data_IF_124470331128
#
_entry.id   IF_124470331128
#
_cell.length_a   1.000
_cell.length_b   1.000
_cell.length_c   1.000
_cell.angle_alpha   90.00
_cell.angle_beta   90.00
_cell.angle_gamma   90.00
#
_symmetry.space_group_name_H-M   'P 1'
#
loop_
_entity.id
_entity.type
_entity.pdbx_description
1 polymer ?
#
# COMPACT_ATOMS: atom_id res chain seq x y z
N UNK A 1 2.89 -18.59 -3.02
CA UNK A 1 2.64 -18.59 -1.71
C UNK A 1 1.52 -18.96 -1.73
N UNK A 2 0.59 -20.37 -1.08
CA UNK A 2 -0.73 -20.99 -0.83
C UNK A 2 -0.77 -20.54 0.61
N UNK A 3 -1.64 -19.19 1.06
CA UNK A 3 -2.68 -19.60 2.39
C UNK A 3 -3.95 -20.21 1.90
N UNK A 4 -4.36 -20.90 2.83
CA UNK A 4 -5.48 -22.06 3.23
C UNK A 4 -6.07 -21.37 4.36
N UNK A 5 -7.17 -21.22 4.22
CA UNK A 5 -7.99 -20.69 4.94
C UNK A 5 -9.49 -21.93 5.00
N UNK A 6 -10.24 -21.71 6.18
CA UNK A 6 -11.26 -22.56 6.33
C UNK A 6 -12.07 -22.98 5.28
N UNK A 7 -12.85 -21.18 4.73
CA UNK A 7 -13.39 -20.72 3.87
C UNK A 7 -12.88 -20.32 2.42
N UNK A 8 -11.63 -20.51 1.99
CA UNK A 8 -10.89 -19.87 1.04
C UNK A 8 -9.41 -20.68 0.75
N UNK A 9 -8.82 -20.37 -0.55
CA UNK A 9 -7.31 -20.72 -0.58
C UNK A 9 -7.18 -19.18 -1.44
N UNK A 10 -6.24 -19.01 -0.69
CA UNK A 10 -5.55 -18.07 -1.28
C UNK A 10 -3.95 -17.88 -2.01
N UNK A 11 -3.98 -17.47 -3.50
CA UNK A 11 -2.78 -17.97 -4.43
C UNK A 11 -1.98 -16.45 -4.89
N UNK A 12 -0.91 -16.43 -4.14
CA UNK A 12 -0.28 -15.13 -4.51
C UNK A 12 0.32 -15.37 -6.18
N UNK A 13 0.89 -16.15 -6.04
CA UNK A 13 1.46 -16.26 -7.79
C UNK A 13 0.58 -15.84 -8.63
N UNK A 14 -0.28 -16.71 -8.99
CA UNK A 14 -1.57 -17.24 -9.79
C UNK A 14 -2.56 -15.71 -9.34
N UNK A 15 -2.23 -14.51 -8.60
CA UNK A 15 -2.97 -13.96 -8.13
C UNK A 15 -4.42 -14.75 -8.18
N UNK A 16 -4.96 -15.38 -7.43
CA UNK A 16 -6.41 -15.61 -7.17
C UNK A 16 -6.71 -16.28 -6.26
N UNK A 17 -7.73 -16.33 -5.99
CA UNK A 17 -8.72 -16.55 -4.65
C UNK A 17 -9.77 -17.75 -4.81
N UNK A 18 -9.93 -18.84 -4.33
CA UNK A 18 -10.72 -20.25 -4.52
C UNK A 18 -11.56 -20.37 -3.84
N UNK A 19 -12.75 -20.07 -3.55
CA UNK A 19 -13.40 -20.79 -2.47
C UNK A 19 -13.20 -22.47 -1.88
N UNK A 20 -14.07 -22.76 -0.47
CA UNK A 20 -13.94 -24.08 -0.21
C UNK A 20 -14.22 -25.39 -1.35
N UNK A 21 -14.57 -25.03 -2.07
CA UNK A 21 -15.25 -25.94 -3.08
C UNK A 21 -14.57 -25.59 -4.51
N UNK A 22 -13.16 -25.19 -4.44
CA UNK A 22 -12.39 -24.99 -5.39
C UNK A 22 -12.88 -23.65 -6.57
N UNK A 23 -14.32 -23.17 -6.28
CA UNK A 23 -14.69 -22.27 -7.44
C UNK A 23 -13.65 -20.79 -7.24
N UNK A 24 -12.98 -20.48 -8.37
CA UNK A 24 -12.62 -19.21 -8.36
C UNK A 24 -13.55 -18.37 -8.17
N UNK A 25 -13.31 -16.96 -6.60
CA UNK A 25 -13.52 -15.68 -6.49
C UNK A 25 -12.89 -14.69 -6.85
N UNK A 26 -14.07 -14.26 -7.83
CA UNK A 26 -13.61 -13.07 -8.47
C UNK A 26 -13.14 -11.41 -7.78
N UNK A 27 -12.22 -11.55 -6.64
CA UNK A 27 -11.67 -10.74 -5.68
C UNK A 27 -10.48 -9.81 -6.36
N UNK A 28 -10.22 -8.83 -6.61
CA UNK A 28 -9.42 -7.82 -7.32
C UNK A 28 -8.98 -6.50 -6.90
N UNK A 29 -7.95 -5.63 -7.31
CA UNK A 29 -7.51 -4.51 -6.97
C UNK A 29 -6.97 -4.19 -5.38
N UNK A 30 -7.35 -3.29 -5.11
CA UNK A 30 -7.59 -3.16 -3.18
C UNK A 30 -7.47 -4.23 -1.97
N UNK A 31 -9.28 -4.43 -2.30
CA UNK A 31 -9.32 -5.70 -1.55
C UNK A 31 -8.76 -7.17 -1.50
N UNK A 32 -8.32 -7.60 -3.02
CA UNK A 32 -7.21 -8.50 -2.77
C UNK A 32 -6.12 -8.23 -2.55
N UNK A 33 -4.93 -7.49 -2.49
CA UNK A 33 -3.97 -6.83 -1.85
C UNK A 33 -4.01 -6.81 -0.20
N UNK A 34 -5.31 -6.13 -0.04
CA UNK A 34 -5.61 -6.00 1.85
C UNK A 34 -5.88 -7.35 2.18
N UNK A 35 -6.75 -8.38 1.55
CA UNK A 35 -6.46 -9.95 2.19
C UNK A 35 -4.99 -10.66 2.21
N UNK A 36 -4.26 -10.86 0.93
CA UNK A 36 -2.70 -10.95 1.10
C UNK A 36 -2.24 -10.35 1.54
N UNK A 37 -2.27 -9.14 2.20
CA UNK A 37 -1.66 -8.74 3.32
C UNK A 37 -1.96 -9.14 4.74
N UNK A 38 -2.89 -8.99 5.02
CA UNK A 38 -3.63 -9.71 6.06
C UNK A 38 -3.16 -11.20 6.52
N UNK A 39 -3.17 -12.12 4.96
CA UNK A 39 -2.76 -13.64 5.33
C UNK A 39 -1.26 -13.87 5.80
N UNK A 40 -0.31 -13.09 5.27
CA UNK A 40 0.73 -12.49 5.76
C UNK A 40 1.24 -12.11 7.35
N UNK A 41 0.47 -11.15 7.84
CA UNK A 41 0.53 -10.49 8.74
C UNK A 41 -0.23 -10.95 9.79
N UNK A 42 -1.34 -11.60 9.67
CA UNK A 42 -2.51 -11.97 10.53
C UNK A 42 -3.25 -11.04 11.62
N UNK A 43 -1.92 -9.95 11.54
CA UNK A 43 -3.38 -9.10 12.48
C UNK A 43 -2.33 -7.90 11.92
N UNK A 44 -3.00 -6.60 11.80
CA UNK A 44 -2.39 -4.88 10.97
C UNK A 44 -3.35 -4.07 11.63
N UNK A 45 -2.46 -2.55 11.70
CA UNK A 45 -3.09 -1.06 11.79
C UNK A 45 -3.65 -0.97 10.45
N UNK A 46 -4.57 0.46 10.36
CA UNK A 46 -4.93 0.77 9.37
C UNK A 46 -3.48 1.26 8.46
N UNK A 47 -2.86 2.23 9.13
CA UNK A 47 -1.65 2.60 8.45
C UNK A 47 -0.43 1.70 7.46
N UNK A 48 -0.22 0.57 8.65
CA UNK A 48 0.09 -0.58 8.07
C UNK A 48 -0.55 -1.28 6.92
N UNK A 49 -1.33 -1.37 6.39
CA UNK A 49 -2.49 -1.68 5.24
C UNK A 49 -2.54 -0.67 4.23
N UNK A 50 -2.62 0.60 4.65
CA UNK A 50 -2.26 1.76 3.77
C UNK A 50 -1.11 1.88 3.14
N UNK A 51 0.08 2.13 3.51
CA UNK A 51 1.32 1.71 3.82
C UNK A 51 1.97 0.74 2.67
N UNK A 52 1.15 -0.49 2.70
CA UNK A 52 1.45 -1.70 2.12
C UNK A 52 0.36 -1.58 0.31
N UNK A 53 -0.42 -0.52 0.82
CA UNK A 53 -1.45 -0.76 -0.77
C UNK A 53 -0.67 0.56 -1.59
N UNK A 54 -1.00 1.78 -1.15
CA UNK A 54 -0.37 2.67 -1.90
C UNK A 54 0.00 3.59 -0.91
N UNK A 55 1.10 4.03 0.16
CA UNK A 55 1.97 5.01 0.78
C UNK A 55 1.66 6.25 -0.43
N UNK A 56 1.39 6.20 -1.14
CA UNK A 56 1.07 7.96 -1.88
C UNK A 56 -0.51 8.93 -1.56
N UNK A 57 -1.36 7.54 -1.21
CA UNK A 57 -2.55 7.53 -0.94
C UNK A 57 -2.87 7.63 0.76
N UNK A 58 -3.38 8.63 1.12
CA UNK A 58 -4.36 8.35 2.53
C UNK A 58 -5.42 7.68 2.38
N UNK A 59 -5.22 6.57 3.20
CA UNK A 59 -6.45 5.57 3.51
C UNK A 59 -7.11 5.83 4.56
N UNK A 60 -8.37 6.60 4.64
CA UNK A 60 -8.90 6.35 5.85
C UNK A 60 -9.78 5.24 5.98
N UNK A 61 -10.16 5.14 7.68
CA UNK A 61 -10.72 3.76 7.84
C UNK A 61 -12.22 3.26 6.81
N UNK A 62 -13.01 4.28 6.65
CA UNK A 62 -13.93 4.33 5.05
C UNK A 62 -13.42 3.39 4.10
N UNK A 63 -12.02 3.29 3.64
CA UNK A 63 -11.30 3.09 2.38
C UNK A 63 -11.40 0.99 2.87
N UNK A 64 -10.48 1.21 3.90
CA UNK A 64 -10.39 -0.29 4.76
C UNK A 64 -11.83 -1.03 4.70
N UNK A 65 -12.78 0.07 5.65
CA UNK A 65 -14.03 -0.82 5.89
C UNK A 65 -14.83 -1.48 4.50
N UNK A 66 -14.69 -0.53 3.35
CA UNK A 66 -15.18 -1.14 1.90
C UNK A 66 -14.79 -2.34 1.79
N UNK A 67 -13.01 -2.25 1.83
CA UNK A 67 -12.70 -3.40 1.04
C UNK A 67 -12.66 -4.42 1.79
N UNK A 68 -12.72 -5.05 2.98
CA UNK A 68 -12.95 -5.86 4.05
C UNK A 68 -14.68 -6.05 3.83
N UNK A 69 -15.57 -5.19 3.47
CA UNK A 69 -16.99 -5.63 3.30
C UNK A 69 -17.00 -6.35 2.00
N UNK A 70 -16.04 -6.12 0.86
CA UNK A 70 -16.12 -6.63 -0.60
C UNK A 70 -15.43 -7.96 -0.10
N UNK A 71 -14.63 -7.87 0.24
CA UNK A 71 -13.73 -9.28 0.70
C UNK A 71 -15.04 -10.44 1.28
N UNK A 72 -15.23 -10.12 2.24
CA UNK A 72 -16.56 -10.75 3.16
C UNK A 72 -17.79 -10.97 2.18
N UNK A 73 -18.19 -10.49 1.31
CA UNK A 73 -19.20 -10.31 0.45
C UNK A 73 -18.94 -11.54 -0.88
N UNK A 74 -17.47 -11.24 -1.30
CA UNK A 74 -17.02 -12.43 -2.21
C UNK A 74 -16.76 -13.63 -1.33
N UNK A 75 -16.00 -13.97 -0.06
CA UNK A 75 -15.91 -15.05 0.07
C UNK A 75 -17.30 -15.52 1.19
N UNK A 76 -18.50 -14.76 0.90
CA UNK A 76 -19.65 -15.13 1.79
C UNK A 76 -19.90 -15.64 3.47
N UNK A 77 -18.33 -15.10 3.96
CA UNK A 77 -18.49 -15.29 5.37
C UNK A 77 -17.31 -14.26 6.12
N UNK A 78 -17.39 -13.91 7.19
CA UNK A 78 -17.17 -12.92 7.70
C UNK A 78 -15.68 -13.43 8.04
N UNK A 79 -14.17 -13.24 7.26
CA UNK A 79 -13.22 -13.66 7.81
C UNK A 79 -11.89 -12.62 7.87
N UNK A 80 -12.31 -11.33 8.09
CA UNK A 80 -11.58 -10.33 8.79
C UNK A 80 -12.37 -9.54 10.11
N UNK A 81 -11.54 -9.47 11.14
CA UNK A 81 -12.57 -8.60 12.24
C UNK A 81 -11.97 -7.79 12.22
N UNK A 82 -12.61 -6.42 12.46
CA UNK A 82 -11.71 -4.84 12.95
C UNK A 82 -12.35 -4.55 14.72
N UNK A 83 -11.31 -4.87 15.17
CA UNK A 83 -11.19 -4.15 16.52
C UNK A 83 -10.20 -3.33 17.44
N UNK A 84 -10.23 -2.46 18.13
CA UNK A 84 -9.40 -1.47 18.24
C UNK A 84 -8.10 -0.96 17.92
N UNK A 85 -8.96 -1.18 16.47
CA UNK A 85 -7.94 -0.04 15.47
C UNK A 85 -7.27 -1.18 14.66
N UNK A 86 -7.14 -2.33 14.60
CA UNK A 86 -6.70 -3.20 14.44
C UNK A 86 -7.47 -4.32 13.39
N UNK A 87 -6.51 -4.56 12.15
CA UNK A 87 -7.77 -5.95 11.45
C UNK A 87 -7.11 -7.17 11.61
N UNK A 88 -7.80 -8.01 11.27
CA UNK A 88 -7.54 -9.18 11.79
C UNK A 88 -8.14 -10.59 10.92
N UNK A 89 -7.25 -11.34 10.41
CA UNK A 89 -8.05 -12.96 9.66
C UNK A 89 -8.19 -13.69 11.31
N UNK A 90 -9.76 -14.13 10.83
CA UNK A 90 -10.70 -14.84 11.54
C UNK A 90 -10.13 -16.15 11.00
N UNK A 91 -9.69 -17.22 12.17
CA UNK A 91 -9.86 -18.65 11.42
C UNK A 91 -8.04 -19.05 11.41
N UNK A 92 -7.97 -20.38 11.19
CA UNK A 92 -7.00 -21.29 11.33
C UNK A 92 -6.47 -21.04 9.43
N UNK A 93 -5.38 -20.16 9.32
CA UNK A 93 -4.56 -20.00 8.15
C UNK A 93 -3.26 -20.92 8.35
N UNK A 94 -3.09 -22.08 7.10
CA UNK A 94 -1.87 -22.66 7.18
C UNK A 94 -0.90 -21.82 5.62
N UNK A 95 -0.15 -21.74 6.06
CA UNK A 95 1.17 -21.72 5.01
C UNK A 95 2.06 -22.43 4.35
N UNK A 96 1.77 -22.67 2.68
CA UNK A 96 2.47 -23.94 1.73
C UNK A 96 3.32 -23.07 1.20
N UNK A 97 4.95 -23.07 1.15
CA UNK A 97 5.34 -22.97 -0.45
C UNK A 97 5.32 -23.73 -1.30
N UNK A 98 5.03 -23.30 -2.49
CA UNK A 98 4.69 -23.91 -3.60
C UNK A 98 5.50 -24.84 -4.42
N UNK A 99 5.55 -25.91 -3.73
CA UNK A 99 6.14 -26.86 -4.38
C UNK A 99 5.57 -28.13 -4.48
N UNK A 100 4.72 -28.52 -5.48
CA UNK A 100 4.12 -29.64 -6.18
C UNK A 100 3.48 -29.29 -7.48
N UNK A 101 4.59 -28.57 -8.70
CA UNK A 101 3.80 -28.66 -10.07
C UNK A 101 5.41 -28.84 -10.96
N UNK A 102 5.52 -30.25 -11.02
CA UNK A 102 6.78 -30.71 -11.92
C UNK A 102 6.33 -32.30 -11.69
N UNK A 103 5.69 -32.52 -12.62
CA UNK A 103 5.06 -33.96 -13.37
C UNK A 103 5.68 -35.13 -12.56
N UNK A 104 4.48 -35.82 -13.34
CA UNK A 104 4.70 -37.80 -13.19
C UNK A 104 5.83 -38.41 -13.28
N UNK A 105 6.77 -39.14 -11.98
CA UNK A 105 7.03 -40.47 -12.39
C UNK A 105 7.69 -41.04 -11.45
N UNK A 106 7.87 -42.17 -11.11
CA UNK A 106 8.55 -43.04 -10.33
C UNK A 106 8.83 -42.79 -8.85
N UNK A 107 8.58 -43.62 -8.25
CA UNK A 107 9.60 -45.08 -7.17
C UNK A 107 9.77 -44.13 -5.39
N UNK A 108 8.79 -44.60 -4.95
CA UNK A 108 9.03 -45.79 -3.36
C UNK A 108 9.75 -45.75 -2.44
N UNK A 109 9.82 -45.61 -1.50
CA UNK A 109 10.09 -45.84 0.08
C UNK A 109 10.84 -44.18 0.48
N UNK A 110 10.53 -43.85 1.65
CA UNK A 110 10.39 -44.61 2.70
C UNK A 110 10.00 -43.52 4.13
N UNK A 111 8.90 -44.03 5.33
CA UNK A 111 9.02 -43.69 6.21
C UNK A 111 9.95 -42.83 7.07
N UNK A 112 10.15 -41.53 7.79
CA UNK A 112 10.70 -41.79 9.04
C UNK A 112 9.96 -40.35 9.41
N UNK A 113 10.23 -40.41 10.92
CA UNK A 113 10.00 -39.39 11.66
C UNK A 113 10.03 -37.91 12.01
N UNK A 114 9.28 -37.02 12.67
CA UNK A 114 9.33 -35.68 13.26
C UNK A 114 10.71 -35.71 14.55
N UNK A 115 11.36 -35.27 14.54
CA UNK A 115 11.37 -34.13 15.46
C UNK A 115 11.16 -32.62 15.21
N UNK A 116 11.39 -31.84 16.87
CA UNK A 116 10.82 -30.56 16.64
C UNK A 116 11.52 -29.57 17.11
N UNK A 117 11.99 -28.07 16.39
CA UNK A 117 12.63 -27.37 17.10
C UNK A 117 13.36 -26.36 16.87
N UNK A 118 12.62 -25.26 16.13
CA UNK A 118 12.78 -23.86 17.07
C UNK A 118 14.08 -23.53 17.64
N UNK A 119 15.13 -23.13 16.69
CA UNK A 119 15.22 -21.39 17.24
C UNK A 119 15.96 -20.76 16.14
N UNK A 120 15.79 -19.67 16.04
CA UNK A 120 16.51 -18.49 15.07
C UNK A 120 17.86 -18.22 15.21
N UNK A 121 18.82 -18.16 14.09
CA UNK A 121 19.27 -16.66 13.75
C UNK A 121 20.45 -16.94 12.88
N UNK A 122 20.38 -15.95 11.65
CA UNK A 122 21.76 -15.55 11.18
C UNK A 122 22.52 -16.26 9.83
N UNK A 123 21.59 -16.11 9.17
CA UNK A 123 22.87 -15.77 7.80
C UNK A 123 22.57 -15.30 6.95
N UNK A 124 22.90 -14.09 7.19
CA UNK A 124 22.73 -13.10 6.55
C UNK A 124 23.75 -13.37 4.97
N UNK A 125 23.99 -14.11 4.04
CA UNK A 125 24.51 -14.03 3.21
C UNK A 125 24.37 -12.89 1.94
N UNK A 126 25.25 -11.89 2.20
CA UNK A 126 25.83 -11.13 1.49
C UNK A 126 25.69 -11.23 0.08
N UNK A 127 24.92 -10.81 -0.62
CA UNK A 127 24.48 -10.46 -2.16
C UNK A 127 25.59 -8.84 -2.23
N UNK A 128 26.52 -9.06 -3.14
CA UNK A 128 27.52 -7.96 -3.81
C UNK A 128 26.88 -7.28 -5.27
N UNK A 129 25.96 -6.77 -5.27
CA UNK A 129 24.86 -6.55 -6.56
C UNK A 129 24.80 -4.83 -6.66
N UNK A 130 25.67 -4.03 -7.03
CA UNK A 130 25.24 -2.54 -7.48
C UNK A 130 24.94 -1.83 -6.89
N UNK A 131 26.18 -0.94 -6.12
CA UNK A 131 25.88 0.13 -5.49
C UNK A 131 26.53 1.51 -5.90
N UNK A 132 26.50 1.43 -7.54
CA UNK A 132 26.72 2.16 -7.75
C UNK A 132 25.63 3.05 -8.57
N UNK A 133 24.43 2.56 -9.37
CA UNK A 133 23.20 2.71 -10.00
C UNK A 133 21.57 3.09 -8.56
N UNK A 134 21.97 2.82 -7.30
CA UNK A 134 21.21 3.50 -6.47
C UNK A 134 21.59 4.95 -6.01
N UNK A 135 22.51 5.04 -6.47
CA UNK A 135 22.89 6.31 -6.00
C UNK A 135 21.79 6.88 -6.59
N UNK A 136 22.20 7.08 -7.77
CA UNK A 136 21.78 8.02 -8.94
C UNK A 136 20.00 8.12 -9.17
N UNK A 137 19.38 6.70 -8.49
CA UNK A 137 18.09 6.63 -8.37
C UNK A 137 17.64 7.39 -7.31
N UNK A 138 18.07 7.39 -6.03
CA UNK A 138 18.23 7.33 -4.57
C UNK A 138 18.20 9.32 -4.79
N UNK A 139 19.12 9.58 -5.90
CA UNK A 139 19.45 11.29 -6.08
C UNK A 139 18.29 11.92 -6.74
N UNK A 140 17.92 11.21 -8.14
CA UNK A 140 16.70 11.24 -8.87
C UNK A 140 15.47 11.29 -7.97
N UNK A 141 15.35 10.59 -7.27
CA UNK A 141 14.02 10.62 -6.45
C UNK A 141 14.23 11.86 -5.12
N UNK A 142 14.84 12.31 -4.69
CA UNK A 142 15.11 13.00 -3.93
C UNK A 142 15.01 14.50 -4.67
N UNK A 143 15.72 14.96 -5.84
CA UNK A 143 15.04 15.98 -6.40
C UNK A 143 13.76 15.48 -6.47
N UNK A 144 12.80 14.72 -7.27
CA UNK A 144 11.60 14.67 -7.45
C UNK A 144 10.79 15.09 -6.41
N UNK A 145 11.28 14.62 -4.77
CA UNK A 145 10.65 15.19 -3.55
C UNK A 145 10.96 16.54 -3.48
N UNK A 146 11.85 16.99 -4.00
CA UNK A 146 11.91 18.26 -3.58
C UNK A 146 11.14 19.45 -4.73
N UNK A 147 11.07 18.91 -5.63
CA UNK A 147 10.20 19.78 -7.13
C UNK A 147 9.23 19.37 -6.43
N UNK A 148 8.35 18.32 -5.87
CA UNK A 148 6.87 18.23 -6.00
C UNK A 148 6.20 19.02 -4.75
N UNK A 149 7.64 19.56 -3.52
CA UNK A 149 7.60 20.09 -2.04
C UNK A 149 7.35 21.67 -2.48
N UNK A 150 7.65 22.40 -3.78
CA UNK A 150 8.03 23.95 -4.00
C UNK A 150 6.60 23.75 -5.20
N UNK A 151 5.78 22.38 -5.45
CA UNK A 151 4.93 23.02 -6.59
C UNK A 151 3.50 22.77 -5.46
N UNK A 152 3.71 22.04 -4.30
CA UNK A 152 2.55 22.28 -3.02
C UNK A 152 2.09 23.63 -2.36
N UNK A 153 3.62 23.98 -2.17
CA UNK A 153 3.98 25.52 -1.30
C UNK A 153 4.56 26.46 -2.20
N UNK A 154 4.03 27.17 -3.42
CA UNK A 154 4.54 28.12 -4.34
C UNK A 154 4.98 29.48 -3.78
N UNK A 155 5.81 30.17 -3.90
CA UNK A 155 6.15 31.66 -3.34
C UNK A 155 4.95 32.13 -3.21
N UNK A 156 3.89 32.91 -4.11
CA UNK A 156 3.59 33.57 -4.54
C UNK A 156 1.82 32.77 -4.57
N UNK A 157 0.79 32.58 -4.04
CA UNK A 157 -0.92 32.53 -4.81
C UNK A 157 -1.41 33.40 -5.25
N UNK A 158 -2.46 33.10 -6.36
CA UNK A 158 -3.29 34.24 -6.68
C UNK A 158 -4.11 33.62 -6.83
N UNK A 159 -5.63 33.87 -5.84
CA UNK A 159 -6.07 33.73 -4.99
C UNK A 159 -7.54 34.07 -6.61
N UNK A 160 -9.10 32.96 -6.77
CA UNK A 160 -10.02 32.92 -7.60
C UNK A 160 -10.89 34.46 -8.02
N UNK A 161 -10.29 35.54 -7.06
CA UNK A 161 -10.67 36.32 -7.36
C UNK A 161 -9.87 37.73 -7.84
N UNK A 162 -8.27 37.03 -8.24
CA UNK A 162 -7.54 37.93 -8.95
C UNK A 162 -6.74 38.52 -8.00
N UNK A 163 -6.52 38.31 -6.45
CA UNK A 163 -5.53 38.82 -5.32
C UNK A 163 -4.17 37.67 -5.59
N UNK A 164 -3.27 38.46 -5.50
CA UNK A 164 -1.24 38.12 -5.15
C UNK A 164 -1.40 37.66 -3.81
N UNK A 165 -1.20 36.90 -2.91
CA UNK A 165 -1.03 36.79 -2.05
C UNK A 165 0.54 36.03 -1.77
N UNK A 166 1.40 36.29 -1.09
CA UNK A 166 3.07 36.38 -0.88
C UNK A 166 2.84 35.36 0.15
N UNK A 167 4.47 34.24 0.27
CA UNK A 167 4.58 33.55 1.42
C UNK A 167 4.75 34.36 2.37
N UNK A 168 4.18 34.08 3.91
CA UNK A 168 4.28 35.21 5.00
C UNK A 168 3.16 36.49 5.27
N UNK A 169 1.96 36.70 4.19
CA UNK A 169 0.75 37.49 4.42
C UNK A 169 0.03 36.09 4.78
N UNK A 170 -1.21 37.61 5.67
CA UNK A 170 -2.21 37.10 6.50
C UNK A 170 -2.81 36.12 6.03
N UNK A 171 -3.48 36.12 4.21
CA UNK A 171 -4.27 35.10 3.65
C UNK A 171 -3.64 34.26 2.88
N UNK A 172 -2.21 34.45 2.66
CA UNK A 172 -1.41 33.42 2.03
C UNK A 172 -2.02 31.82 2.03
N UNK A 173 -2.32 31.76 3.45
CA UNK A 173 -2.05 30.04 4.01
C UNK A 173 -3.61 29.92 3.96
N UNK A 174 -4.46 31.16 4.18
CA UNK A 174 -6.47 31.00 3.66
C UNK A 174 -6.78 30.53 2.21
N UNK A 175 -5.82 30.89 1.74
CA UNK A 175 -6.46 30.66 0.31
C UNK A 175 -6.16 29.50 -0.68
N UNK A 176 -6.69 28.86 -0.20
CA UNK A 176 -6.58 27.10 -0.76
C UNK A 176 -7.20 26.93 -2.42
N UNK A 177 -7.50 27.19 -3.00
CA UNK A 177 -7.58 27.57 -4.18
C UNK A 177 -6.99 28.75 -4.67
N UNK A 178 -5.74 28.48 -5.52
CA UNK A 178 -5.17 29.48 -5.94
C UNK A 178 -4.40 29.10 -7.72
N UNK A 179 -3.93 30.12 -8.31
CA UNK A 179 -2.80 29.53 -9.26
C UNK A 179 -1.19 30.34 -8.70
N UNK A 180 -0.78 29.33 -8.69
CA UNK A 180 0.37 28.99 -8.42
C UNK A 180 2.02 29.97 -9.07
N UNK A 181 2.34 31.10 -8.80
CA UNK A 181 3.18 31.97 -9.16
C UNK A 181 4.87 31.77 -8.87
N UNK A 182 5.89 32.03 -8.93
CA UNK A 182 6.94 31.89 -8.64
C UNK A 182 7.55 33.20 -8.17
N UNK A 183 7.29 33.87 -8.59
CA UNK A 183 7.15 35.48 -7.61
C UNK A 183 6.19 36.52 -7.94
N UNK A 184 5.94 37.62 -7.23
CA UNK A 184 4.71 38.46 -7.04
C UNK A 184 4.53 39.16 -8.16
N UNK A 185 6.12 39.69 -9.16
CA UNK A 185 5.94 40.12 -9.74
C UNK A 185 5.33 39.20 -11.46
N UNK A 186 5.30 38.40 -11.22
CA UNK A 186 4.62 37.23 -12.35
C UNK A 186 3.54 37.42 -11.86
N UNK A 187 2.79 36.90 -10.86
CA UNK A 187 1.47 37.17 -10.50
C UNK A 187 0.48 38.52 -10.89
N UNK A 188 1.50 39.39 -10.69
CA UNK A 188 1.02 40.92 -11.21
C UNK A 188 1.11 41.13 -12.89
N UNK A 189 1.81 40.64 -13.48
CA UNK A 189 2.00 40.69 -14.67
C UNK A 189 0.66 39.71 -15.31
N UNK A 190 0.63 38.35 -14.49
CA UNK A 190 -0.69 37.52 -15.01
C UNK A 190 -2.33 38.35 -15.10
N UNK A 191 -2.30 39.76 -15.09
CA UNK A 191 -3.59 40.15 -14.70
C UNK A 191 -4.08 40.34 -12.99
N UNK A 192 -2.96 39.64 -11.68
CA UNK A 192 -2.95 39.97 -10.66
C UNK A 192 -3.15 41.39 -10.20
N UNK A 193 -3.63 41.13 -8.52
CA UNK A 193 -3.65 42.31 -8.00
C UNK A 193 -3.07 42.43 -6.40
N UNK A 194 -2.75 43.62 -5.97
CA UNK A 194 -2.62 43.38 -4.14
C UNK A 194 -3.40 43.65 -3.33
N UNK A 195 -3.28 42.79 -2.40
CA UNK A 195 -4.60 43.27 -1.29
C UNK A 195 -5.18 44.95 -1.19
N UNK A 196 -6.30 45.22 -1.12
CA UNK A 196 -6.37 46.49 -0.50
C UNK A 196 -5.54 46.77 0.88
N UNK A 197 -4.84 47.56 1.17
CA UNK A 197 -5.26 47.80 2.54
C UNK A 197 -6.19 48.29 3.45
#
# INVERSE_FOLDING_TARGET
MIYQHQYFQLDTESRKVFDENGKELVLTGNAYRMLVFLCEKKHATLTEIGDYLDHAKEYTENHLRQYRYKVETIVGRNVIEYKNGIYVIIGDLQESPELAKIDRNTDLLHHESVELKSDNLKSFKKMKFIRKTWIAVAVVLLIVVVVFWLFMNPPVKKSSTGICHQKGTDYYEKTKTFTAYFSLNACLQSGGRLPKK
#
